data_IF_752301701418
#
_entry.id   IF_752301701418
#
_cell.length_a   1.000
_cell.length_b   1.000
_cell.length_c   1.000
_cell.angle_alpha   90.00
_cell.angle_beta   90.00
_cell.angle_gamma   90.00
#
_symmetry.space_group_name_H-M   'P 1'
#
loop_
_entity.id
_entity.type
_entity.pdbx_description
1 polymer ?
#
# COMPACT_ATOMS: atom_id res chain seq x y z
N UNK A 1 7.39 -8.75 -13.25
CA UNK A 1 8.19 -9.22 -14.20
C UNK A 1 9.20 -10.35 -13.16
N UNK A 2 8.39 -11.65 -12.81
CA UNK A 2 9.26 -12.33 -12.15
C UNK A 2 11.51 -12.63 -12.91
N UNK A 3 12.12 -12.58 -12.33
CA UNK A 3 13.30 -12.71 -12.81
C UNK A 3 13.51 -13.94 -12.09
N UNK A 4 13.22 -15.00 -13.12
CA UNK A 4 13.81 -16.41 -12.91
C UNK A 4 15.22 -16.25 -12.93
N UNK A 5 15.58 -16.79 -11.26
CA UNK A 5 17.14 -17.19 -10.98
C UNK A 5 17.00 -18.43 -11.38
N UNK A 6 17.87 -19.21 -12.55
CA UNK A 6 18.20 -20.58 -13.02
C UNK A 6 18.99 -21.38 -11.59
N UNK A 7 18.58 -22.11 -11.03
CA UNK A 7 19.17 -23.01 -9.94
C UNK A 7 20.58 -22.87 -10.38
N UNK A 8 21.55 -22.35 -9.78
CA UNK A 8 23.50 -22.19 -9.88
C UNK A 8 23.81 -23.36 -8.99
N UNK A 9 24.36 -24.22 -9.89
CA UNK A 9 24.78 -25.49 -9.76
C UNK A 9 26.68 -25.22 -8.32
N UNK A 10 26.53 -25.27 -7.37
CA UNK A 10 28.18 -24.85 -6.99
C UNK A 10 28.72 -25.99 -7.31
N UNK A 11 29.75 -25.66 -8.00
CA UNK A 11 30.79 -26.42 -8.47
C UNK A 11 31.82 -25.80 -7.45
N UNK A 12 31.89 -26.53 -6.21
CA UNK A 12 33.26 -26.75 -5.49
C UNK A 12 34.61 -26.52 -6.36
N UNK A 13 34.95 -25.72 -7.12
CA UNK A 13 36.43 -25.99 -7.60
C UNK A 13 37.41 -25.73 -6.04
N UNK A 14 37.93 -26.85 -6.42
CA UNK A 14 39.00 -27.39 -5.43
C UNK A 14 39.63 -28.51 -4.93
N UNK A 15 39.10 -29.48 -5.08
CA UNK A 15 39.22 -30.87 -4.81
C UNK A 15 38.32 -31.88 -6.17
N UNK A 16 39.23 -31.72 -7.14
CA UNK A 16 38.73 -32.75 -7.99
C UNK A 16 40.02 -34.04 -7.78
N UNK A 17 39.99 -34.50 -6.47
CA UNK A 17 40.56 -36.20 -6.61
C UNK A 17 39.78 -37.14 -7.31
N UNK A 18 40.26 -37.25 -8.61
CA UNK A 18 40.00 -38.22 -9.73
C UNK A 18 39.06 -39.63 -8.83
N UNK A 19 38.04 -39.37 -8.85
CA UNK A 19 37.26 -40.86 -8.72
C UNK A 19 36.58 -41.04 -9.76
N UNK A 20 36.80 -42.38 -10.12
CA UNK A 20 36.28 -42.92 -11.33
C UNK A 20 34.67 -42.20 -11.47
N UNK A 21 34.20 -41.26 -12.17
CA UNK A 21 33.00 -40.74 -12.71
C UNK A 21 32.62 -42.30 -13.62
N UNK A 22 31.57 -42.21 -13.18
CA UNK A 22 30.36 -42.96 -14.01
C UNK A 22 30.46 -42.71 -15.53
N UNK A 23 29.80 -43.67 -16.54
CA UNK A 23 29.38 -43.23 -18.06
C UNK A 23 28.18 -42.47 -17.59
N UNK A 24 27.24 -42.49 -16.83
CA UNK A 24 25.75 -42.20 -16.67
C UNK A 24 26.16 -40.59 -16.11
N UNK A 25 27.33 -40.36 -15.26
CA UNK A 25 27.55 -38.68 -14.23
C UNK A 25 27.84 -38.21 -15.44
N UNK A 26 28.43 -38.76 -16.50
CA UNK A 26 29.35 -38.21 -17.09
C UNK A 26 28.66 -37.56 -18.56
N UNK A 27 27.64 -38.64 -18.76
CA UNK A 27 26.61 -38.12 -19.83
C UNK A 27 25.40 -36.99 -19.47
N UNK A 28 25.40 -37.33 -17.99
CA UNK A 28 23.91 -36.22 -17.88
C UNK A 28 24.74 -35.08 -17.16
N UNK A 29 26.29 -34.74 -16.54
CA UNK A 29 26.85 -33.69 -15.85
C UNK A 29 26.58 -33.67 -14.92
N UNK A 30 25.56 -34.54 -14.24
CA UNK A 30 25.63 -34.45 -12.53
C UNK A 30 26.09 -35.58 -12.15
N UNK A 31 26.76 -35.09 -11.04
CA UNK A 31 27.74 -36.22 -9.89
C UNK A 31 26.73 -36.39 -8.73
N UNK A 32 27.18 -37.38 -8.56
CA UNK A 32 26.21 -38.43 -7.15
C UNK A 32 26.34 -37.36 -6.04
N UNK A 33 27.45 -36.64 -5.85
CA UNK A 33 27.63 -35.87 -5.24
C UNK A 33 27.54 -34.53 -5.05
N UNK A 34 27.07 -34.31 -5.89
CA UNK A 34 26.42 -33.06 -6.37
C UNK A 34 24.65 -32.34 -5.53
N UNK A 35 25.27 -31.17 -5.16
CA UNK A 35 23.86 -30.54 -3.56
C UNK A 35 23.78 -29.33 -4.79
N UNK A 36 21.85 -29.44 -4.75
CA UNK A 36 21.49 -28.24 -5.33
C UNK A 36 21.17 -27.43 -4.09
N UNK A 37 21.38 -26.05 -4.42
CA UNK A 37 21.19 -25.08 -3.75
C UNK A 37 19.44 -24.92 -3.44
N UNK A 38 18.58 -24.91 -2.04
CA UNK A 38 17.58 -24.71 -2.48
C UNK A 38 17.04 -23.47 -3.00
N UNK A 39 15.71 -23.08 -3.61
CA UNK A 39 15.05 -21.70 -4.19
C UNK A 39 13.49 -22.08 -3.34
N UNK A 40 13.87 -20.95 -2.40
CA UNK A 40 12.36 -20.61 -2.18
C UNK A 40 11.80 -19.43 -2.53
N UNK A 41 10.55 -19.44 -3.23
CA UNK A 41 9.68 -18.71 -3.66
C UNK A 41 8.94 -17.94 -2.46
N UNK A 42 9.58 -16.69 -2.11
CA UNK A 42 8.60 -16.01 -1.25
C UNK A 42 7.64 -14.54 -2.10
N UNK A 43 6.67 -14.51 -1.53
CA UNK A 43 5.78 -13.37 -2.26
C UNK A 43 4.95 -12.41 -1.54
N UNK A 44 5.42 -11.68 -1.35
CA UNK A 44 4.58 -10.43 -0.63
C UNK A 44 3.20 -9.82 -1.08
N UNK A 45 1.84 -9.96 -0.71
CA UNK A 45 1.15 -8.92 -0.94
C UNK A 45 0.97 -7.76 -0.35
N UNK A 46 1.12 -6.72 -1.40
CA UNK A 46 0.79 -5.08 -0.95
C UNK A 46 -0.92 -4.98 -0.90
N UNK A 47 -1.42 -5.53 -1.46
CA UNK A 47 -2.98 -5.52 -1.76
C UNK A 47 -3.28 -4.82 -0.73
N UNK A 48 -4.75 -3.66 -0.36
CA UNK A 48 -5.33 -3.71 0.67
C UNK A 48 -6.48 -4.84 1.34
N UNK A 49 -6.81 -5.97 0.47
CA UNK A 49 -7.51 -6.71 0.68
C UNK A 49 -6.85 -8.25 0.89
N UNK A 50 -7.23 -9.15 1.45
CA UNK A 50 -6.47 -10.59 1.98
C UNK A 50 -6.47 -11.34 0.21
N UNK A 51 -5.60 -11.85 0.56
CA UNK A 51 -4.92 -12.21 -0.47
C UNK A 51 -6.42 -13.53 -1.39
N UNK A 52 -6.83 -13.87 -2.31
CA UNK A 52 -7.73 -14.90 -2.22
C UNK A 52 -7.29 -15.95 -3.57
N UNK A 53 -5.82 -15.35 -4.02
CA UNK A 53 -5.27 -16.39 -4.87
C UNK A 53 -4.62 -17.86 -4.69
N UNK A 54 -4.42 -18.57 -5.61
CA UNK A 54 -4.10 -20.43 -5.87
C UNK A 54 -2.27 -19.98 -5.06
N UNK A 55 -2.34 -20.71 -4.33
CA UNK A 55 -1.51 -20.86 -3.33
C UNK A 55 -0.17 -21.73 -3.71
N UNK A 56 -0.49 -22.62 -4.79
CA UNK A 56 0.18 -23.78 -5.24
C UNK A 56 -0.50 -24.32 -6.59
N UNK A 57 0.95 -24.79 -7.25
CA UNK A 57 0.57 -25.09 -9.06
C UNK A 57 -0.44 -26.24 -9.08
N UNK A 58 -0.80 -27.05 -8.35
CA UNK A 58 -1.84 -28.07 -8.47
C UNK A 58 -3.33 -26.98 -8.06
N UNK A 59 -3.56 -25.93 -7.71
CA UNK A 59 -4.89 -25.26 -7.21
C UNK A 59 -4.90 -24.45 -8.75
N UNK A 60 -3.72 -23.90 -9.38
CA UNK A 60 -4.07 -23.61 -10.83
C UNK A 60 -4.41 -24.60 -12.41
N UNK A 61 -4.69 -25.59 -11.64
CA UNK A 61 -4.56 -27.30 -12.81
C UNK A 61 -5.69 -27.42 -13.00
N UNK A 62 -6.14 -27.40 -14.13
CA UNK A 62 -7.98 -27.72 -14.35
C UNK A 62 -7.58 -29.36 -14.60
N UNK A 63 -8.09 -30.13 -13.96
CA UNK A 63 -7.62 -31.65 -14.17
C UNK A 63 -8.91 -32.34 -14.16
N UNK A 64 -9.56 -33.27 -15.10
CA UNK A 64 -10.32 -34.38 -14.92
C UNK A 64 -10.28 -35.17 -13.65
N UNK A 65 -9.29 -35.72 -13.32
CA UNK A 65 -9.19 -36.87 -12.64
C UNK A 65 -8.50 -36.31 -11.65
N UNK A 66 -8.19 -36.11 -10.62
CA UNK A 66 -7.82 -35.03 -9.19
C UNK A 66 -6.24 -36.25 -8.99
N UNK A 67 -6.57 -37.52 -9.30
CA UNK A 67 -5.69 -38.78 -8.88
C UNK A 67 -4.57 -38.47 -9.90
N UNK A 68 -4.27 -37.93 -10.82
CA UNK A 68 -3.15 -37.67 -11.76
C UNK A 68 -2.07 -36.99 -10.72
N UNK A 69 -3.01 -35.47 -10.11
CA UNK A 69 -2.20 -34.82 -9.39
C UNK A 69 -1.12 -35.45 -8.49
N UNK A 70 -1.08 -36.47 -8.18
CA UNK A 70 0.21 -37.18 -7.46
C UNK A 70 1.57 -37.32 -8.70
N UNK A 71 1.27 -37.45 -9.92
CA UNK A 71 2.70 -37.50 -10.42
C UNK A 71 2.80 -36.42 -11.12
N UNK A 72 2.49 -35.64 -10.89
CA UNK A 72 2.50 -33.75 -11.29
C UNK A 72 3.24 -33.35 -10.12
N UNK A 73 4.56 -32.82 -10.01
CA UNK A 73 5.36 -31.85 -9.08
C UNK A 73 4.17 -31.09 -8.87
N UNK A 74 4.03 -30.44 -7.29
CA UNK A 74 3.53 -29.12 -6.70
C UNK A 74 4.62 -28.39 -6.51
N UNK A 75 4.45 -26.96 -6.52
CA UNK A 75 5.34 -25.94 -6.02
C UNK A 75 4.11 -24.97 -5.63
N UNK A 76 4.74 -24.45 -4.71
CA UNK A 76 4.16 -23.83 -3.24
C UNK A 76 4.73 -22.38 -3.31
N UNK A 77 4.15 -21.65 -3.39
CA UNK A 77 4.50 -20.30 -3.09
C UNK A 77 4.58 -20.01 -1.34
N UNK A 78 5.81 -19.33 -0.90
CA UNK A 78 5.27 -19.05 0.46
C UNK A 78 4.69 -17.10 0.44
N UNK A 79 3.76 -17.16 0.67
CA UNK A 79 3.13 -15.91 1.10
C UNK A 79 3.26 -14.98 2.37
N UNK A 80 3.40 -13.39 2.51
CA UNK A 80 3.60 -12.93 3.49
C UNK A 80 2.50 -11.77 2.85
N UNK A 81 1.34 -11.53 3.84
CA UNK A 81 0.53 -10.80 3.93
C UNK A 81 0.32 -9.71 5.29
N UNK A 82 0.61 -9.03 4.81
CA UNK A 82 1.16 -7.68 6.00
C UNK A 82 -0.04 -7.59 6.78
N UNK A 83 -1.25 -7.41 5.98
CA UNK A 83 -2.57 -7.25 6.64
C UNK A 83 -2.94 -8.80 7.65
N UNK A 84 -2.87 -9.46 7.37
CA UNK A 84 -2.41 -10.71 8.63
C UNK A 84 -1.74 -11.17 9.52
N UNK A 85 -0.12 -10.86 9.34
CA UNK A 85 0.83 -10.71 10.16
C UNK A 85 0.10 -9.90 11.89
N UNK A 86 0.74 -10.83 12.58
CA UNK A 86 0.69 -10.38 14.04
C UNK A 86 1.71 -9.87 14.94
N UNK A 87 1.93 -9.40 15.67
CA UNK A 87 3.02 -8.47 16.28
C UNK A 87 4.28 -9.46 16.54
N UNK A 88 3.73 -10.08 16.95
CA UNK A 88 4.83 -11.66 16.89
C UNK A 88 5.65 -11.85 16.15
N UNK A 89 4.84 -11.85 14.90
CA UNK A 89 5.28 -11.96 13.58
C UNK A 89 6.03 -11.48 12.43
N UNK A 90 5.51 -9.80 13.19
CA UNK A 90 6.40 -9.06 12.69
C UNK A 90 7.76 -8.52 13.39
N UNK A 91 7.54 -9.13 15.21
CA UNK A 91 9.11 -9.12 15.70
C UNK A 91 10.01 -10.14 15.14
N UNK A 92 9.47 -10.85 14.66
CA UNK A 92 10.57 -12.25 13.82
C UNK A 92 11.44 -10.98 12.93
N UNK A 93 11.20 -9.93 12.16
CA UNK A 93 11.98 -9.48 10.93
C UNK A 93 12.94 -8.73 12.27
N UNK A 94 14.77 -9.13 11.84
CA UNK A 94 15.59 -8.55 12.32
C UNK A 94 16.00 -7.08 11.40
N UNK A 95 15.05 -6.86 10.27
CA UNK A 95 15.59 -5.72 9.27
C UNK A 95 14.56 -4.50 9.66
N UNK A 96 15.31 -3.51 8.57
CA UNK A 96 13.65 -2.51 8.47
C UNK A 96 12.69 -3.18 7.52
N UNK A 97 12.67 -4.63 7.62
CA UNK A 97 11.18 -5.11 6.62
C UNK A 97 10.24 -5.26 7.54
N UNK A 98 11.02 -5.17 8.76
CA UNK A 98 9.91 -5.42 9.98
C UNK A 98 8.95 -4.08 9.90
N UNK A 99 10.05 -3.20 9.90
CA UNK A 99 8.99 -1.36 9.99
C UNK A 99 8.12 -0.91 8.52
N UNK A 100 8.46 -1.74 7.52
CA UNK A 100 7.78 -2.19 6.43
C UNK A 100 6.66 -2.55 6.04
N UNK A 101 6.73 -4.13 6.74
CA UNK A 101 5.18 -4.37 6.89
C UNK A 101 4.65 -4.17 7.64
N UNK A 102 4.93 -3.45 8.80
CA UNK A 102 4.07 -2.85 9.69
C UNK A 102 3.80 -1.89 9.48
N UNK A 103 4.35 -0.75 8.31
CA UNK A 103 3.34 0.15 7.74
C UNK A 103 2.36 -0.09 6.76
N UNK A 104 3.02 -0.77 5.95
CA UNK A 104 1.72 -1.34 5.33
C UNK A 104 0.61 -2.07 5.76
N UNK A 105 0.64 -2.95 6.93
CA UNK A 105 -0.18 -2.98 7.89
C UNK A 105 -1.09 -2.52 8.16
N UNK A 106 -0.72 -0.96 8.49
CA UNK A 106 -1.37 0.18 9.18
C UNK A 106 -1.70 0.94 8.28
N UNK A 107 -1.06 1.22 7.21
CA UNK A 107 -1.08 1.95 6.31
C UNK A 107 -2.79 2.83 5.86
N UNK A 108 -3.86 1.83 5.91
CA UNK A 108 -5.04 1.82 5.44
C UNK A 108 -5.89 2.92 6.86
N UNK A 109 -5.55 3.37 8.39
CA UNK A 109 -6.04 3.46 9.08
C UNK A 109 -5.01 4.40 9.60
N UNK A 110 -5.26 5.75 9.65
CA UNK A 110 -4.04 6.82 10.20
C UNK A 110 -4.07 7.20 11.63
N UNK A 111 -4.81 6.56 12.43
CA UNK A 111 -4.33 6.52 14.30
C UNK A 111 -3.40 5.40 14.08
N UNK A 112 -4.05 4.05 13.25
CA UNK A 112 -2.94 2.98 13.93
C UNK A 112 -1.76 2.80 13.58
N UNK A 113 -1.47 3.76 12.21
CA UNK A 113 -0.23 4.41 11.43
C UNK A 113 0.75 5.23 12.24
N UNK A 114 -0.28 6.28 13.20
CA UNK A 114 0.42 7.10 14.08
C UNK A 114 1.23 5.61 15.27
N UNK A 115 0.51 5.16 15.87
CA UNK A 115 0.33 4.84 16.83
C UNK A 115 1.30 3.40 16.90
N UNK A 116 1.86 2.97 15.50
CA UNK A 116 2.89 2.04 15.47
C UNK A 116 4.54 2.61 15.25
N UNK A 117 4.00 4.16 14.39
CA UNK A 117 5.48 4.43 14.27
C UNK A 117 6.09 5.73 15.73
N UNK A 118 4.58 6.29 16.43
CA UNK A 118 5.04 6.92 17.92
C UNK A 118 6.17 6.19 18.33
N UNK A 119 6.80 6.66 19.21
CA UNK A 119 7.39 5.80 19.80
C UNK A 119 8.55 4.93 19.28
N UNK A 120 8.53 4.30 18.10
CA UNK A 120 8.94 3.35 17.43
C UNK A 120 10.74 3.79 17.20
N UNK A 121 12.16 4.02 17.48
CA UNK A 121 12.63 4.48 17.22
C UNK A 121 13.41 3.63 15.97
N UNK A 122 13.00 2.17 15.46
CA UNK A 122 13.39 1.92 14.04
C UNK A 122 12.04 2.38 12.91
N UNK A 123 11.79 3.36 12.97
CA UNK A 123 11.14 4.49 12.10
C UNK A 123 11.92 5.12 11.87
N UNK A 124 13.64 5.85 12.79
CA UNK A 124 14.34 5.87 11.52
C UNK A 124 15.31 4.63 11.19
N UNK A 125 14.76 4.88 9.95
CA UNK A 125 15.15 3.62 8.77
C UNK A 125 15.87 4.52 7.75
N UNK A 126 16.71 2.95 7.15
CA UNK A 126 17.64 3.51 5.63
C UNK A 126 16.57 4.12 4.73
N UNK A 127 17.25 4.93 3.79
CA UNK A 127 16.25 5.50 3.01
C UNK A 127 15.80 4.44 1.89
N UNK A 128 16.34 3.46 1.51
CA UNK A 128 16.21 2.83 0.62
C UNK A 128 14.93 1.97 1.37
N UNK A 129 14.28 1.73 2.27
CA UNK A 129 13.11 1.28 3.52
C UNK A 129 12.21 2.44 2.83
N UNK A 130 12.50 3.15 3.45
CA UNK A 130 11.38 4.25 3.37
C UNK A 130 10.79 4.94 1.54
N UNK A 131 12.21 4.60 0.53
CA UNK A 131 11.45 4.57 -0.50
C UNK A 131 10.60 3.63 -1.03
N UNK A 132 10.51 1.85 -0.26
CA UNK A 132 9.99 0.65 -1.20
C UNK A 132 8.79 1.43 -0.20
N UNK A 133 8.64 2.23 1.42
CA UNK A 133 6.97 2.53 1.88
C UNK A 133 6.56 3.36 1.12
N UNK A 134 7.17 4.85 0.62
CA UNK A 134 6.52 5.39 -0.01
C UNK A 134 5.86 4.56 -1.20
N UNK A 135 6.67 4.23 -2.11
CA UNK A 135 6.23 3.65 -3.26
C UNK A 135 5.02 2.77 -3.41
N UNK A 136 5.14 2.01 -2.43
CA UNK A 136 4.13 0.81 -2.55
C UNK A 136 2.44 1.53 -1.56
N UNK A 137 3.13 2.21 -1.04
CA UNK A 137 1.56 2.86 0.50
C UNK A 137 0.94 4.27 -0.62
N UNK A 138 2.22 4.39 -1.97
CA UNK A 138 1.72 6.14 -2.09
C UNK A 138 2.38 7.20 -0.91
N UNK A 139 2.45 6.77 -0.42
CA UNK A 139 2.32 8.21 0.99
C UNK A 139 3.66 9.25 0.66
N UNK A 140 2.98 10.22 0.25
CA UNK A 140 3.88 11.53 -0.33
C UNK A 140 4.96 12.15 0.35
N UNK A 141 5.49 11.50 1.60
CA UNK A 141 6.46 11.74 2.05
C UNK A 141 8.15 11.45 1.40
N UNK A 142 8.41 13.12 1.90
CA UNK A 142 9.82 13.61 1.23
C UNK A 142 10.93 12.55 1.51
N UNK A 143 11.94 12.59 0.91
CA UNK A 143 12.92 11.17 0.43
C UNK A 143 14.18 11.95 0.87
N UNK A 144 14.72 12.73 1.22
CA UNK A 144 16.57 13.65 0.65
C UNK A 144 17.02 12.68 -0.58
N UNK A 145 17.31 12.65 -1.31
CA UNK A 145 18.16 11.78 -2.40
C UNK A 145 19.45 11.59 -1.52
N UNK A 146 20.17 12.23 -0.72
CA UNK A 146 21.65 12.66 -0.25
C UNK A 146 21.90 11.88 1.10
N UNK A 147 20.56 11.50 2.21
CA UNK A 147 20.73 10.61 3.09
C UNK A 147 20.38 9.47 3.46
N UNK A 148 21.31 8.63 3.84
CA UNK A 148 21.14 7.33 3.93
C UNK A 148 19.98 7.06 5.26
N UNK A 149 19.74 7.91 6.09
CA UNK A 149 18.32 7.54 7.25
C UNK A 149 17.72 8.51 6.88
N UNK A 150 16.09 7.64 7.44
CA UNK A 150 15.05 8.95 7.15
C UNK A 150 14.41 8.72 8.28
N UNK A 151 13.92 10.02 8.76
CA UNK A 151 12.75 9.61 10.30
C UNK A 151 11.60 9.68 9.73
N UNK A 152 10.96 8.36 9.34
CA UNK A 152 9.89 8.38 8.89
C UNK A 152 8.44 8.77 9.73
N UNK A 153 8.52 8.64 11.03
CA UNK A 153 7.63 8.91 12.25
C UNK A 153 7.45 10.88 11.64
N UNK A 154 8.58 11.84 11.57
CA UNK A 154 8.27 12.83 11.20
C UNK A 154 7.40 13.00 10.25
N UNK A 155 7.83 12.21 8.90
CA UNK A 155 7.66 12.75 7.74
C UNK A 155 5.65 12.22 7.99
N UNK A 156 5.29 11.27 8.58
CA UNK A 156 3.77 10.98 8.76
C UNK A 156 3.45 11.83 9.82
N UNK A 157 4.08 12.90 10.78
CA UNK A 157 3.18 13.85 11.23
C UNK A 157 3.29 15.00 10.54
N UNK A 158 4.41 15.33 10.06
CA UNK A 158 3.86 16.44 9.04
C UNK A 158 2.42 16.47 7.97
N UNK A 159 2.95 15.25 7.75
CA UNK A 159 1.83 14.85 6.68
C UNK A 159 0.33 14.85 7.09
N UNK A 160 0.17 14.50 8.05
CA UNK A 160 -1.30 14.59 9.16
C UNK A 160 -1.27 15.73 9.94
N UNK A 161 -0.15 16.92 9.58
CA UNK A 161 -0.72 18.04 9.97
C UNK A 161 -1.09 19.05 8.69
N UNK A 162 -0.53 18.70 7.69
CA UNK A 162 -0.75 19.25 6.39
C UNK A 162 -2.09 18.95 5.95
N UNK A 163 -2.65 17.75 6.03
CA UNK A 163 -3.81 17.40 5.63
C UNK A 163 -4.56 18.05 6.43
N UNK A 164 -4.68 17.60 8.12
CA UNK A 164 -5.88 18.63 8.84
C UNK A 164 -5.69 20.02 8.47
N UNK A 165 -4.64 20.72 8.24
CA UNK A 165 -4.77 22.22 7.73
C UNK A 165 -5.34 22.23 6.44
N UNK A 166 -5.13 21.55 5.17
CA UNK A 166 -6.48 21.38 4.38
C UNK A 166 -7.43 21.87 4.25
N UNK A 167 -8.38 20.56 5.36
CA UNK A 167 -8.86 20.13 5.58
C UNK A 167 -10.31 21.33 6.36
N UNK A 168 -9.12 21.77 7.43
CA UNK A 168 -9.51 23.10 7.95
C UNK A 168 -9.95 24.20 7.14
N UNK A 169 -9.18 24.73 5.76
CA UNK A 169 -9.21 25.29 4.82
C UNK A 169 -9.92 25.25 4.16
N UNK A 170 -10.64 23.80 3.82
CA UNK A 170 -11.72 23.33 2.85
C UNK A 170 -13.14 23.65 3.46
N UNK A 171 -12.87 23.12 4.50
CA UNK A 171 -14.12 23.44 5.28
C UNK A 171 -14.65 24.41 5.37
N UNK A 172 -13.85 25.49 6.25
CA UNK A 172 -14.10 27.26 6.49
C UNK A 172 -14.51 27.57 5.55
N UNK A 173 -14.22 27.25 4.05
CA UNK A 173 -14.61 27.70 2.90
C UNK A 173 -15.95 27.55 2.28
N UNK A 174 -16.38 26.50 2.72
CA UNK A 174 -17.26 25.40 2.30
C UNK A 174 -18.44 25.95 3.50
N UNK A 175 -18.05 26.24 4.88
CA UNK A 175 -18.71 26.79 5.84
C UNK A 175 -19.37 28.25 5.22
N UNK A 176 -18.24 29.27 5.19
CA UNK A 176 -18.89 30.28 4.92
C UNK A 176 -19.78 30.67 2.96
N UNK A 177 -19.07 30.00 1.93
CA UNK A 177 -19.79 29.77 0.86
C UNK A 177 -21.40 29.23 1.37
N UNK A 178 -21.81 28.39 2.01
CA UNK A 178 -22.96 27.78 2.41
C UNK A 178 -24.11 28.84 3.65
N UNK A 179 -22.79 29.27 4.80
CA UNK A 179 -23.38 30.34 5.65
C UNK A 179 -23.78 31.99 4.47
N UNK A 180 -23.36 32.22 3.62
CA UNK A 180 -23.51 33.60 3.16
C UNK A 180 -24.49 33.19 2.10
N UNK A 181 -24.92 31.86 1.55
CA UNK A 181 -26.28 31.53 0.89
C UNK A 181 -27.28 31.31 1.52
N UNK A 182 -27.23 31.35 2.79
CA UNK A 182 -28.07 30.47 3.73
C UNK A 182 -28.73 31.97 3.77
N UNK A 183 -28.11 32.84 4.46
CA UNK A 183 -28.10 34.46 4.20
C UNK A 183 -28.62 35.46 3.58
N UNK A 184 -28.48 35.19 2.08
CA UNK A 184 -28.77 35.29 1.23
C UNK A 184 -30.08 34.81 0.76
N UNK A 185 -30.59 33.48 0.86
CA UNK A 185 -31.84 33.19 1.13
C UNK A 185 -33.06 33.74 1.70
N UNK A 186 -32.33 33.90 3.29
CA UNK A 186 -33.03 34.70 4.17
C UNK A 186 -33.50 36.13 3.86
N UNK A 187 -32.59 36.93 3.75
CA UNK A 187 -32.66 38.15 3.05
C UNK A 187 -33.74 37.90 1.96
N UNK A 188 -33.40 37.30 0.97
CA UNK A 188 -34.40 37.21 -0.41
C UNK A 188 -35.88 36.91 0.26
N UNK A 189 -36.23 36.28 0.75
CA UNK A 189 -37.31 35.96 1.51
C UNK A 189 -37.96 37.11 2.71
N UNK A 190 -37.42 37.74 3.00
CA UNK A 190 -37.73 38.80 3.87
C UNK A 190 -37.79 40.27 3.13
N UNK A 191 -36.84 40.52 2.21
CA UNK A 191 -37.40 41.48 0.89
C UNK A 191 -38.91 41.16 0.17
N UNK A 192 -38.74 39.75 -0.04
CA UNK A 192 -40.14 39.59 -0.70
C UNK A 192 -40.86 39.64 -0.08
N UNK A 193 -41.40 39.40 1.59
CA UNK A 193 -41.93 39.69 2.16
C UNK A 193 -42.56 41.09 2.25
N UNK A 194 -41.51 41.87 1.77
CA UNK A 194 -41.78 43.46 2.34
C UNK A 194 -42.19 44.25 0.96
N UNK A 195 -43.11 42.71 -0.22
CA UNK A 195 -43.12 43.56 -1.42
C UNK A 195 -42.66 43.43 -2.78
N UNK A 196 -40.90 43.84 -2.60
CA UNK A 196 -40.16 43.88 -3.81
C UNK A 196 -40.45 43.28 -4.72
N UNK A 197 -40.22 43.41 -6.21
CA UNK A 197 -39.71 42.63 -7.37
C UNK A 197 -39.01 41.76 -7.40
N UNK A 198 -38.99 40.45 -7.87
CA UNK A 198 -37.95 39.32 -7.46
C UNK A 198 -36.60 39.92 -8.24
N UNK A 199 -36.71 40.63 -9.72
CA UNK A 199 -35.48 40.74 -10.31
C UNK A 199 -34.66 42.17 -9.20
N UNK A 200 -35.32 42.91 -8.24
CA UNK A 200 -34.74 43.72 -7.93
C UNK A 200 -34.46 42.69 -6.24
N UNK A 201 -34.56 42.00 -6.01
CA UNK A 201 -34.41 41.12 -5.14
C UNK A 201 -32.98 40.33 -5.67
N UNK A 202 -32.84 40.02 -6.34
CA UNK A 202 -31.90 38.76 -6.91
C UNK A 202 -30.80 39.80 -7.06
N UNK A 203 -30.58 41.34 -7.61
CA UNK A 203 -29.98 41.97 -7.59
C UNK A 203 -29.43 42.44 -6.36
N UNK A 204 -30.19 42.85 -5.23
CA UNK A 204 -29.78 42.93 -3.72
C UNK A 204 -28.79 41.90 -3.28
N UNK A 205 -29.55 40.68 -3.41
CA UNK A 205 -28.64 39.81 -3.17
C UNK A 205 -27.63 39.37 -3.61
N UNK A 206 -27.57 39.19 -5.07
CA UNK A 206 -25.99 39.20 -5.60
C UNK A 206 -26.74 37.97 -5.88
N UNK A 207 -27.77 37.21 -6.21
CA UNK A 207 -28.27 35.69 -6.76
C UNK A 207 -28.86 35.54 -7.79
N UNK A 208 -28.55 34.76 -8.96
CA UNK A 208 -29.30 34.54 -9.87
C UNK A 208 -31.08 34.22 -9.64
N UNK A 209 -31.52 34.74 -10.78
CA UNK A 209 -33.38 35.48 -10.98
C UNK A 209 -33.51 34.24 -10.25
N UNK A 210 -33.55 32.71 -11.47
CA UNK A 210 -34.20 31.68 -11.20
C UNK A 210 -33.79 31.24 -9.60
N UNK A 211 -32.98 30.78 -9.12
CA UNK A 211 -32.55 30.52 -7.75
C UNK A 211 -33.22 30.87 -7.13
N UNK A 212 -33.50 32.63 -6.96
CA UNK A 212 -34.19 33.59 -6.14
C UNK A 212 -35.82 32.94 -6.34
N UNK A 213 -36.65 32.74 -7.27
CA UNK A 213 -37.81 32.39 -7.83
C UNK A 213 -37.95 31.03 -6.81
N UNK A 214 -37.41 30.07 -7.01
CA UNK A 214 -37.54 28.84 -5.87
C UNK A 214 -37.12 29.18 -4.90
N UNK A 215 -36.63 30.12 -3.89
CA UNK A 215 -36.82 30.20 -2.82
C UNK A 215 -37.64 30.99 -2.18
N UNK A 216 -38.43 32.14 -3.03
CA UNK A 216 -39.64 32.33 -2.39
C UNK A 216 -40.99 31.82 -2.59
N UNK A 217 -40.99 30.74 -3.82
CA UNK A 217 -41.88 29.90 -4.07
C UNK A 217 -42.07 28.79 -2.55
N UNK A 218 -40.99 28.21 -2.03
CA UNK A 218 -40.91 27.03 -1.03
C UNK A 218 -40.81 27.95 0.49
#
# INVERSE_FOLDING_TARGET
>A
MACGQAATLQHREGERTRKKVSDGEYLSGFYKEDRLIPVITLVIHFGAEEWDGPMTLHEMMEIGNPELLKYVQDYRIHLIDPSRLTEEELEKFSTSLREVLGYIKYSTNGKQILDFAENNPRMMMDADAARVIRTITNTPVEIPEEEERVDMCKGIEELMEDSRQEGRQEGRKEGEASGALRKAKETACALAGMGLPKEQIASAVGINLEVVKEWILN
#
